data_IF_977763212305
#
_entry.id   IF_977763212305
#
_cell.length_a   1.000
_cell.length_b   1.000
_cell.length_c   1.000
_cell.angle_alpha   90.00
_cell.angle_beta   90.00
_cell.angle_gamma   90.00
#
_symmetry.space_group_name_H-M   'P 1'
#
loop_
_entity.id
_entity.type
_entity.pdbx_description
1 polymer ?
#
# COMPACT_ATOMS: atom_id res chain seq x y z
N UNK A 1 -18.95 -19.07 -14.53
CA UNK A 1 -17.82 -18.73 -13.06
C UNK A 1 -18.37 -19.11 -12.15
N UNK A 2 -17.05 -20.42 -11.29
CA UNK A 2 -17.69 -20.46 -10.14
C UNK A 2 -17.17 -19.72 -9.01
N UNK A 3 -17.90 -19.14 -8.35
CA UNK A 3 -17.69 -18.08 -7.24
C UNK A 3 -17.16 -19.31 -6.04
N UNK A 4 -15.65 -19.32 -5.49
CA UNK A 4 -15.50 -20.23 -4.36
C UNK A 4 -15.58 -19.54 -2.96
N UNK A 5 -15.61 -19.91 -1.68
CA UNK A 5 -16.22 -19.47 -0.83
C UNK A 5 -15.29 -18.46 -0.30
N UNK A 6 -14.20 -18.52 -1.09
CA UNK A 6 -12.58 -17.40 -0.83
C UNK A 6 -13.67 -16.15 -1.71
N UNK A 7 -14.44 -15.70 -2.29
CA UNK A 7 -14.89 -14.90 -3.32
C UNK A 7 -15.69 -13.85 -2.47
N UNK A 8 -16.34 -14.59 -1.24
CA UNK A 8 -17.70 -13.99 -0.45
C UNK A 8 -17.02 -13.19 0.73
N UNK A 9 -16.96 -12.03 0.39
CA UNK A 9 -16.71 -10.94 1.24
C UNK A 9 -18.30 -10.55 2.26
N UNK A 10 -18.16 -10.05 3.81
CA UNK A 10 -18.96 -9.75 4.03
C UNK A 10 -19.59 -8.00 3.99
N UNK A 11 -19.51 -8.05 2.76
CA UNK A 11 -19.42 -6.56 2.54
C UNK A 11 -21.25 -6.32 2.21
N UNK A 12 -21.30 -4.90 2.79
CA UNK A 12 -23.35 -4.56 3.05
C UNK A 12 -23.63 -2.92 2.56
N UNK A 13 -24.41 -2.39 2.58
CA UNK A 13 -24.53 -1.40 2.39
C UNK A 13 -24.24 0.03 3.69
N UNK A 14 -23.93 -0.70 4.58
CA UNK A 14 -23.18 0.05 5.65
C UNK A 14 -22.21 -0.51 5.94
N UNK A 15 -21.04 -1.45 5.53
CA UNK A 15 -20.15 -1.97 5.73
C UNK A 15 -19.18 -1.71 4.47
N UNK A 16 -18.61 -1.03 4.33
CA UNK A 16 -17.81 -1.09 2.85
C UNK A 16 -16.38 -1.27 2.63
N UNK A 17 -15.96 -2.36 2.59
CA UNK A 17 -14.73 -3.29 2.46
C UNK A 17 -13.66 -2.22 1.40
N UNK A 18 -12.64 -1.76 1.74
CA UNK A 18 -11.99 -1.50 0.68
C UNK A 18 -10.62 -2.76 0.16
N UNK A 19 -10.98 -3.11 -1.83
CA UNK A 19 -10.64 -4.40 -2.53
C UNK A 19 -9.57 -3.64 -2.65
N UNK A 20 -8.40 -4.25 -3.64
CA UNK A 20 -7.94 -4.31 -4.70
C UNK A 20 -8.67 -3.43 -6.06
N UNK A 21 -8.27 -2.50 -6.66
CA UNK A 21 -9.18 -2.60 -7.95
C UNK A 21 -8.26 -3.24 -9.01
N UNK A 22 -9.19 -3.83 -9.55
CA UNK A 22 -8.90 -5.08 -10.97
C UNK A 22 -8.72 -4.03 -12.23
N UNK A 23 -9.56 -2.74 -12.10
CA UNK A 23 -9.92 -1.97 -13.58
C UNK A 23 -8.40 -0.91 -13.35
N UNK A 24 -7.68 -0.86 -12.19
CA UNK A 24 -6.98 0.33 -12.17
C UNK A 24 -5.63 -0.12 -11.87
N UNK A 25 -5.52 -0.95 -12.78
CA UNK A 25 -3.85 -1.99 -12.73
C UNK A 25 -3.00 -1.24 -13.98
N UNK A 26 -2.14 -0.49 -13.52
CA UNK A 26 -0.95 -0.25 -14.98
C UNK A 26 -0.47 -1.72 -15.11
N UNK A 27 -0.71 -2.92 -14.84
CA UNK A 27 -0.28 -3.91 -14.77
C UNK A 27 -0.51 -5.37 -15.57
N UNK A 28 0.31 -5.75 -16.18
CA UNK A 28 -0.21 -6.69 -17.26
C UNK A 28 -0.04 -8.31 -16.52
N UNK A 29 0.55 -8.03 -15.65
CA UNK A 29 1.46 -9.63 -15.02
C UNK A 29 1.17 -10.06 -14.02
N UNK A 30 0.28 -9.07 -12.98
CA UNK A 30 -0.16 -9.85 -11.86
C UNK A 30 -1.63 -10.52 -12.00
N UNK A 31 -1.55 -11.33 -10.83
CA UNK A 31 -3.49 -11.94 -10.90
C UNK A 31 -4.09 -11.38 -9.41
N UNK A 32 -4.62 -10.76 -9.76
CA UNK A 32 -6.08 -10.50 -8.37
C UNK A 32 -7.15 -11.85 -8.47
N UNK A 33 -7.42 -11.92 -7.34
CA UNK A 33 -8.05 -13.34 -6.47
C UNK A 33 -8.85 -13.06 -5.03
N UNK A 34 -9.37 -14.33 -4.96
CA UNK A 34 -10.44 -13.77 -3.79
C UNK A 34 -11.03 -13.09 -3.17
N UNK A 35 -11.67 -12.61 -4.07
CA UNK A 35 -12.78 -11.33 -4.22
C UNK A 35 -11.53 -9.61 -3.88
N UNK A 36 -10.93 -9.86 -4.96
CA UNK A 36 -9.77 -8.59 -5.02
C UNK A 36 -9.26 -8.62 -3.79
N UNK A 37 -9.53 -9.71 -2.83
CA UNK A 37 -8.65 -9.34 -1.77
C UNK A 37 -6.86 -9.84 -1.82
N UNK A 38 -6.56 -10.69 -2.81
CA UNK A 38 -5.35 -11.05 -2.74
C UNK A 38 -4.61 -10.65 -4.14
N UNK A 39 -3.40 -10.52 -4.36
CA UNK A 39 -2.50 -10.46 -5.62
C UNK A 39 -1.52 -11.06 -5.46
N UNK A 40 -1.02 -11.82 -6.68
CA UNK A 40 0.12 -12.51 -6.61
C UNK A 40 1.06 -11.66 -7.67
N UNK A 41 2.41 -11.24 -7.73
CA UNK A 41 2.86 -10.29 -9.06
C UNK A 41 3.25 -11.86 -10.01
N UNK A 42 3.75 -11.40 -11.36
CA UNK A 42 4.43 -11.63 -12.19
C UNK A 42 5.87 -11.08 -12.25
N UNK A 43 6.47 -11.60 -13.02
CA UNK A 43 7.55 -11.46 -13.40
C UNK A 43 8.22 -9.87 -13.58
N UNK A 44 8.73 -9.30 -13.33
CA UNK A 44 9.03 -7.92 -13.65
C UNK A 44 7.86 -6.56 -12.84
N UNK A 45 8.10 -5.83 -12.17
CA UNK A 45 8.60 -4.40 -11.92
C UNK A 45 7.61 -3.02 -12.34
N UNK A 46 6.49 -3.92 -12.34
CA UNK A 46 5.46 -2.50 -12.72
C UNK A 46 4.12 -2.52 -11.66
N UNK A 47 4.15 -3.63 -11.44
CA UNK A 47 2.44 -4.11 -10.90
C UNK A 47 1.95 -3.02 -9.34
N UNK A 48 1.05 -2.47 -9.62
CA UNK A 48 0.65 -1.21 -8.33
C UNK A 48 -1.03 -1.90 -8.75
N UNK A 49 -1.20 -1.64 -7.18
CA UNK A 49 -2.63 -2.15 -7.63
C UNK A 49 -3.02 -1.32 -6.36
N UNK A 50 -3.79 -0.43 -6.72
CA UNK A 50 -4.73 0.90 -5.99
C UNK A 50 -5.87 0.18 -5.15
N UNK A 51 -6.02 0.71 -3.99
CA UNK A 51 -7.29 0.41 -3.06
C UNK A 51 -8.29 0.38 -4.00
N UNK A 52 -10.49 0.15 -3.88
CA UNK A 52 -10.96 0.60 -4.52
C UNK A 52 -12.02 1.94 -4.19
N UNK A 53 -11.38 2.62 -2.36
CA UNK A 53 -11.54 3.67 -1.65
C UNK A 53 -10.54 4.40 -1.53
N UNK A 54 -10.71 5.85 -1.84
CA UNK A 54 -9.88 6.97 -1.64
C UNK A 54 -10.38 7.44 -0.46
N UNK A 55 -9.66 8.30 0.38
CA UNK A 55 -9.88 9.03 1.64
C UNK A 55 -9.24 10.36 1.30
N UNK A 56 -10.47 11.54 1.12
CA UNK A 56 -10.66 12.97 1.26
C UNK A 56 -10.39 13.92 2.89
N UNK A 57 -10.47 12.70 3.76
CA UNK A 57 -10.55 13.75 5.16
C UNK A 57 -11.01 12.49 6.05
N UNK A 58 -10.57 12.77 7.14
CA UNK A 58 -10.59 11.92 8.45
C UNK A 58 -9.56 10.80 7.87
N UNK A 59 -9.58 9.88 9.19
CA UNK A 59 -8.82 8.88 9.58
C UNK A 59 -8.50 7.26 8.68
N UNK A 60 -7.83 6.76 8.61
CA UNK A 60 -8.22 5.93 7.80
C UNK A 60 -6.87 4.90 7.66
N UNK A 61 -7.61 3.60 7.90
CA UNK A 61 -6.65 2.18 8.26
C UNK A 61 -6.51 0.93 7.43
N UNK A 62 -5.34 0.48 7.35
CA UNK A 62 -5.34 -0.99 6.10
C UNK A 62 -4.56 -1.61 7.03
N UNK A 63 -4.61 -2.86 6.71
CA UNK A 63 -3.84 -3.94 6.48
C UNK A 63 -3.55 -4.62 5.19
N UNK A 64 -2.51 -5.13 5.28
CA UNK A 64 -1.85 -6.40 3.98
C UNK A 64 -0.81 -7.47 4.81
N UNK A 65 -1.38 -8.30 3.90
CA UNK A 65 -0.93 -9.52 4.90
C UNK A 65 0.73 -9.92 3.92
N UNK A 66 1.38 -9.80 4.19
CA UNK A 66 2.56 -10.15 3.48
C UNK A 66 2.68 -11.82 3.64
N UNK A 67 2.28 -12.47 2.03
CA UNK A 67 2.40 -13.99 2.00
C UNK A 67 3.57 -14.46 1.50
N UNK A 68 4.28 -13.75 0.95
CA UNK A 68 5.77 -14.43 0.45
C UNK A 68 6.59 -13.65 0.64
N UNK A 69 8.11 -13.61 1.10
CA UNK A 69 8.93 -12.41 1.40
C UNK A 69 9.65 -12.18 0.36
N UNK A 70 8.84 -11.97 -1.06
CA UNK A 70 9.59 -11.22 -2.32
C UNK A 70 9.32 -9.57 -2.42
N UNK A 71 9.75 -9.21 -1.88
CA UNK A 71 10.11 -7.49 -1.89
C UNK A 71 9.23 -6.90 -1.96
N UNK A 72 7.91 -7.16 -1.36
CA UNK A 72 6.79 -5.93 -1.36
C UNK A 72 6.61 -4.79 -1.10
N UNK A 73 6.27 -3.42 -1.51
CA UNK A 73 5.70 -2.50 -1.69
C UNK A 73 4.63 -2.18 -0.91
N UNK A 74 4.37 -1.20 0.26
CA UNK A 74 3.29 -0.57 0.09
C UNK A 74 3.34 1.03 0.16
N UNK A 75 1.92 1.45 0.12
CA UNK A 75 2.26 2.95 0.61
C UNK A 75 1.04 3.49 0.22
N UNK A 76 1.08 5.01 0.34
CA UNK A 76 -0.04 5.83 0.34
C UNK A 76 0.27 6.58 -1.03
N UNK A 77 -0.80 7.04 -1.49
CA UNK A 77 -0.54 7.98 -3.11
C UNK A 77 -1.60 9.20 -3.12
N UNK A 78 -1.25 10.01 -3.77
CA UNK A 78 -2.33 11.05 -3.98
C UNK A 78 -3.25 10.26 -5.25
N UNK A 79 -4.39 10.17 -5.26
CA UNK A 79 -5.21 9.34 -6.28
C UNK A 79 -5.20 9.71 -7.69
N UNK A 80 -5.28 10.99 -7.49
CA UNK A 80 -5.46 12.42 -9.14
C UNK A 80 -4.17 11.85 -9.98
N UNK A 81 -2.76 11.52 -9.20
CA UNK A 81 -1.64 11.36 -9.89
C UNK A 81 -1.49 9.90 -9.78
N UNK A 82 -2.09 9.06 -9.61
CA UNK A 82 -1.99 7.26 -9.56
C UNK A 82 -1.18 7.13 -10.28
N UNK A 83 -2.22 7.45 -11.54
CA UNK A 83 -1.83 6.58 -13.20
C UNK A 83 -0.68 7.44 -13.57
N UNK A 84 -0.52 8.71 -13.71
CA UNK A 84 1.06 9.54 -13.70
C UNK A 84 2.29 8.79 -13.46
N UNK A 85 2.32 8.71 -12.06
CA UNK A 85 3.02 8.19 -10.96
C UNK A 85 3.81 6.93 -11.30
N UNK A 86 3.18 6.25 -12.08
CA UNK A 86 3.03 4.69 -12.42
C UNK A 86 3.15 4.55 -13.88
N UNK A 87 2.48 5.15 -14.88
CA UNK A 87 3.09 5.27 -16.31
C UNK A 87 5.01 5.72 -16.47
N UNK A 88 5.46 5.82 -15.64
CA UNK A 88 7.12 6.47 -15.16
C UNK A 88 7.48 5.01 -14.74
N UNK A 89 7.09 4.11 -14.35
CA UNK A 89 7.85 3.06 -13.52
C UNK A 89 7.72 3.79 -11.88
N UNK A 90 7.26 4.53 -11.61
CA UNK A 90 7.30 5.06 -10.04
C UNK A 90 6.43 5.04 -8.95
N UNK A 91 6.34 4.02 -7.85
CA UNK A 91 5.83 4.47 -6.54
C UNK A 91 6.63 5.18 -6.01
N UNK A 92 7.93 5.39 -6.51
CA UNK A 92 8.74 6.51 -5.71
C UNK A 92 8.69 7.59 -5.93
N UNK A 93 7.51 7.90 -6.53
CA UNK A 93 7.13 9.45 -7.25
C UNK A 93 6.85 10.70 -6.29
N UNK A 94 6.65 11.78 -6.51
CA UNK A 94 6.50 13.06 -5.30
C UNK A 94 4.96 13.02 -5.53
N UNK A 95 4.82 12.55 -4.31
CA UNK A 95 2.94 12.65 -4.12
C UNK A 95 2.40 11.38 -3.33
N UNK A 96 3.63 9.77 -3.23
CA UNK A 96 3.90 9.08 -2.59
C UNK A 96 4.42 8.66 -1.35
N UNK A 97 4.16 8.21 -0.36
CA UNK A 97 4.99 7.43 0.77
C UNK A 97 4.87 6.18 0.17
N UNK A 98 5.66 5.73 0.13
CA UNK A 98 6.11 3.96 -0.06
C UNK A 98 6.85 3.37 1.04
N UNK A 99 6.79 2.53 1.54
CA UNK A 99 7.83 1.43 2.33
C UNK A 99 7.34 0.25 1.38
N UNK A 100 9.52 -0.09 1.11
CA UNK A 100 9.58 -1.04 0.34
C UNK A 100 10.27 -1.83 1.80
N UNK A 101 9.60 -3.27 1.64
CA UNK A 101 9.63 -4.07 2.52
C UNK A 101 10.28 -5.00 1.91
N UNK A 102 11.09 -5.00 0.67
CA UNK A 102 12.16 -5.77 0.22
C UNK A 102 13.76 -5.15 0.01
N UNK A 103 13.77 -4.07 0.30
CA UNK A 103 15.53 -3.81 0.16
C UNK A 103 15.81 -3.99 2.10
N UNK A 104 17.03 -5.03 1.83
CA UNK A 104 18.12 -5.79 2.85
C UNK A 104 17.64 -5.21 4.30
N UNK A 105 16.81 -4.09 4.44
CA UNK A 105 16.66 -4.08 5.86
C UNK A 105 15.25 -2.81 5.69
N UNK A 106 14.58 -2.79 4.74
CA UNK A 106 13.58 -2.08 4.84
C UNK A 106 13.93 -0.87 4.46
N UNK A 107 13.23 0.12 3.64
CA UNK A 107 13.10 1.45 3.17
C UNK A 107 11.82 1.99 2.85
N UNK A 108 11.88 3.25 3.18
CA UNK A 108 10.58 4.76 2.96
C UNK A 108 11.57 5.34 1.57
N UNK A 109 10.42 5.47 0.84
CA UNK A 109 10.50 6.47 -0.21
C UNK A 109 9.15 7.86 0.46
N UNK A 110 9.60 9.00 -0.09
CA UNK A 110 8.68 10.09 0.76
C UNK A 110 9.24 11.24 -0.21
N UNK A 111 7.65 11.18 -1.13
CA UNK A 111 7.45 12.76 -1.98
C UNK A 111 8.81 12.12 -3.04
N UNK A 112 9.36 10.99 -3.73
CA UNK A 112 10.19 10.92 -4.07
C UNK A 112 12.02 10.62 -4.04
N UNK A 113 11.91 11.18 -2.53
CA UNK A 113 13.04 11.26 -1.66
C UNK A 113 13.61 9.79 -0.80
N UNK A 114 14.82 9.37 -1.08
CA UNK A 114 14.73 7.62 -0.51
C UNK A 114 15.34 8.17 0.77
N UNK A 115 14.21 7.83 1.51
CA UNK A 115 15.03 7.41 3.20
C UNK A 115 15.06 6.98 3.94
N UNK A 116 16.27 6.47 4.65
CA UNK A 116 16.56 5.71 5.72
C UNK A 116 16.38 4.45 5.10
N UNK A 117 17.58 3.50 4.85
CA UNK A 117 17.53 1.86 5.22
C UNK A 117 17.59 1.46 6.58
N UNK A 118 17.14 0.89 7.27
CA UNK A 118 16.66 0.43 8.33
C UNK A 118 15.04 0.50 8.87
N UNK A 119 14.73 0.79 7.88
CA UNK A 119 12.64 0.87 8.15
C UNK A 119 12.00 -0.20 8.67
N UNK A 120 13.13 -1.62 8.68
CA UNK A 120 12.08 -2.76 8.79
C UNK A 120 12.10 -3.40 7.95
N UNK A 121 11.45 -5.04 8.31
CA UNK A 121 10.75 -5.58 6.64
C UNK A 121 9.99 -6.70 7.44
N UNK A 122 8.60 -6.61 6.88
CA UNK A 122 8.03 -8.06 7.37
C UNK A 122 8.37 -9.52 7.20
N UNK A 123 7.84 -10.49 7.58
CA UNK A 123 8.11 -12.06 6.84
C UNK A 123 6.60 -12.70 6.64
N UNK A 124 6.91 -13.70 6.14
CA UNK A 124 5.95 -14.37 6.03
C UNK A 124 4.99 -14.64 6.93
N UNK A 125 3.89 -14.24 6.46
CA UNK A 125 2.39 -13.70 7.81
C UNK A 125 2.81 -12.95 8.41
N UNK A 126 3.66 -11.64 8.00
CA UNK A 126 3.35 -10.18 8.73
C UNK A 126 2.51 -9.77 8.32
N UNK A 127 1.60 -8.99 9.31
CA UNK A 127 0.52 -7.55 8.84
C UNK A 127 0.96 -6.58 8.70
N UNK A 128 1.45 -5.73 7.67
CA UNK A 128 1.59 -4.48 7.40
C UNK A 128 0.43 -3.80 7.41
N UNK A 129 0.55 -2.72 8.40
CA UNK A 129 -0.41 -1.64 8.96
C UNK A 129 0.14 -0.64 8.09
N UNK A 130 -0.95 0.11 7.17
CA UNK A 130 -1.03 1.81 7.09
C UNK A 130 -1.50 2.27 7.41
N UNK A 131 -1.78 3.52 8.63
CA UNK A 131 -2.76 4.47 9.10
C UNK A 131 -2.58 5.69 8.43
N UNK A 132 -3.23 6.56 7.65
CA UNK A 132 -3.79 7.72 7.39
C UNK A 132 -4.33 9.03 8.09
N UNK A 133 -4.17 10.38 8.21
CA UNK A 133 -4.51 11.23 8.64
C UNK A 133 -5.12 11.92 7.14
N UNK A 134 -6.01 11.95 6.47
CA UNK A 134 -6.24 12.96 4.98
C UNK A 134 -6.19 13.77 5.13
N UNK A 135 -6.54 14.91 6.41
CA UNK A 135 -6.81 16.01 7.01
C UNK A 135 -5.69 16.69 6.99
N UNK A 136 -4.26 15.91 7.80
CA UNK A 136 -3.03 16.66 7.57
C UNK A 136 -2.30 15.58 6.89
N UNK A 137 -2.49 14.72 5.82
CA UNK A 137 -2.02 13.75 5.04
C UNK A 137 -0.51 13.07 5.58
N UNK A 138 -1.06 12.80 6.61
CA UNK A 138 0.70 11.89 7.55
C UNK A 138 -0.10 10.98 7.34
N UNK A 139 1.06 9.76 7.41
CA UNK A 139 1.41 8.33 7.38
C UNK A 139 2.00 7.78 7.90
N UNK A 140 1.60 6.92 8.29
CA UNK A 140 2.22 5.91 9.47
C UNK A 140 1.93 4.54 9.05
N UNK A 141 3.10 3.68 9.27
CA UNK A 141 3.60 2.14 8.74
C UNK A 141 3.71 1.88 10.35
N UNK A 142 3.23 0.21 9.85
CA UNK A 142 3.78 -0.43 11.16
C UNK A 142 3.49 -1.84 10.84
N UNK A 143 4.52 -2.95 11.60
CA UNK A 143 4.21 -4.70 11.37
C UNK A 143 3.88 -5.34 12.21
N UNK A 144 3.04 -5.84 13.07
CA UNK A 144 2.37 -6.91 13.56
C UNK A 144 2.09 -5.96 14.95
N UNK A 145 1.55 -5.53 14.90
CA UNK A 145 1.08 -4.35 16.11
C UNK A 145 1.97 -3.43 16.44
N UNK A 146 3.36 -2.83 15.66
CA UNK A 146 4.55 -2.30 16.19
C UNK A 146 4.58 -1.12 15.10
N UNK A 147 4.16 0.34 15.33
CA UNK A 147 4.44 1.25 14.46
C UNK A 147 5.95 1.59 14.06
N UNK A 148 6.44 1.80 13.20
CA UNK A 148 7.54 1.91 12.90
C UNK A 148 8.14 3.82 13.36
N UNK A 149 9.17 4.16 13.78
CA UNK A 149 9.48 5.17 13.99
C UNK A 149 8.73 5.74 15.63
N UNK A 150 7.98 5.10 16.45
CA UNK A 150 7.87 5.28 17.53
C UNK A 150 6.71 6.09 17.00
N UNK A 151 5.78 5.68 15.97
CA UNK A 151 4.66 6.53 15.46
C UNK A 151 3.17 6.43 16.30
N UNK A 152 2.56 7.53 16.41
CA UNK A 152 1.38 7.43 17.03
C UNK A 152 0.16 7.84 16.45
N UNK A 153 -0.62 7.08 15.46
CA UNK A 153 -1.54 7.49 14.73
C UNK A 153 -2.34 8.41 15.30
N UNK A 154 -3.02 7.80 16.26
CA UNK A 154 -3.80 8.12 17.13
C UNK A 154 -3.41 9.54 17.56
N UNK A 155 -3.09 9.55 18.39
CA UNK A 155 -2.10 11.02 18.21
C UNK A 155 -2.04 12.01 17.10
N UNK A 156 -1.66 11.17 16.33
CA UNK A 156 -1.01 12.41 15.23
C UNK A 156 0.28 12.76 14.87
N UNK A 157 1.12 11.53 15.71
CA UNK A 157 2.36 12.42 16.01
C UNK A 157 3.45 11.06 15.66
N UNK A 158 4.67 11.40 15.18
CA UNK A 158 5.85 10.59 14.81
C UNK A 158 5.89 9.95 13.54
N UNK A 159 4.68 10.36 12.47
CA UNK A 159 4.44 10.25 11.33
C UNK A 159 5.91 9.59 10.56
N UNK A 160 5.85 8.68 9.79
CA UNK A 160 6.80 8.03 8.34
C UNK A 160 7.03 9.73 7.29
N UNK A 161 5.60 10.51 6.91
CA UNK A 161 5.96 11.39 6.12
C UNK A 161 4.58 11.82 5.84
N UNK A 162 4.50 13.05 5.30
CA UNK A 162 3.67 14.01 4.79
C UNK A 162 3.28 13.59 3.36
N UNK A 163 1.90 13.25 2.55
CA UNK A 163 2.03 13.54 0.82
C UNK A 163 1.62 14.85 0.71
N UNK A 164 2.74 14.93 -0.14
CA UNK A 164 2.92 16.51 -0.63
C UNK A 164 1.80 17.00 -1.48
N UNK A 165 0.69 15.87 -1.88
CA UNK A 165 0.01 16.81 -3.38
C UNK A 165 -1.14 16.79 -2.44
N UNK A 166 -2.28 17.32 -3.01
CA UNK A 166 -3.90 17.82 -2.33
C UNK A 166 -4.75 17.05 -2.87
N UNK A 167 -4.91 15.90 -4.09
CA UNK A 167 -5.66 14.98 -4.13
C UNK A 167 -6.43 14.29 -3.12
N UNK A 168 -7.18 13.50 -3.19
CA UNK A 168 -7.56 12.62 -1.80
C UNK A 168 -6.46 11.38 -1.74
N UNK A 169 -6.06 10.79 -0.86
CA UNK A 169 -5.06 9.67 -0.64
C UNK A 169 -5.81 7.89 -0.94
N UNK A 170 -5.22 7.29 -1.85
CA UNK A 170 -5.64 6.01 -1.91
C UNK A 170 -4.07 4.90 -1.28
N UNK A 171 -5.13 4.00 -1.15
CA UNK A 171 -3.48 2.81 -0.03
C UNK A 171 -3.43 2.25 -1.24
N UNK A 172 -2.19 2.21 -1.58
CA UNK A 172 -1.41 0.83 -2.64
C UNK A 172 -0.70 -0.29 -2.63
N UNK A 173 -0.54 -1.61 -3.04
CA UNK A 173 0.36 -2.26 -2.57
C UNK A 173 1.23 -2.90 -4.00
N UNK A 174 2.25 -3.14 -4.25
CA UNK A 174 2.94 -3.64 -5.14
C UNK A 174 3.67 -4.74 -4.63
N UNK A 175 2.85 -6.18 -5.38
CA UNK A 175 3.52 -7.58 -5.11
C UNK A 175 4.60 -7.51 -5.82
N UNK A 176 6.03 -7.72 -5.60
CA UNK A 176 7.32 -7.92 -6.11
C UNK A 176 7.36 -9.37 -5.97
N UNK A 177 7.90 -10.09 -6.99
CA UNK A 177 8.58 -11.42 -7.37
C UNK A 177 9.77 -10.81 -7.81
N UNK A 178 10.97 -11.14 -6.97
CA UNK A 178 12.42 -11.00 -7.81
C UNK A 178 12.47 -12.69 -8.24
N UNK A 179 12.99 -12.78 -9.73
CA UNK A 179 13.48 -14.07 -10.12
C UNK A 179 14.99 -13.64 -10.41
N UNK A 180 15.76 -14.39 -9.85
CA UNK A 180 17.00 -14.88 -9.81
C UNK A 180 17.74 -15.31 -10.76
#
# INVERSE_FOLDING_TARGET
>A
ANLANADVVTDSPTNNFATLNPLDTVATNGTISEGNLKVVGGVYQTQIFPSTISASSGKWYAEFTQTLNNYPMVGVSDADLFFSLHASGGIRGSGAITWDLGSTNGRYYINSTSETDNAGKGSDGSVIQVAIDADSRKVWFGIDNTWQGSGNPAAGSNQIGVVAQTGPLIFFMRPESYQS
#
